data_IF_273407750209
#
_entry.id   IF_273407750209
#
_cell.length_a   1.000
_cell.length_b   1.000
_cell.length_c   1.000
_cell.angle_alpha   90.00
_cell.angle_beta   90.00
_cell.angle_gamma   90.00
#
_symmetry.space_group_name_H-M   'P 1'
#
loop_
_entity.id
_entity.type
_entity.pdbx_description
1 polymer ?
#
# COMPACT_ATOMS: atom_id res chain seq x y z
N UNK A 1 8.24 -25.31 -19.96
CA UNK A 1 8.74 -23.48 -19.58
C UNK A 1 8.32 -23.86 -18.22
N UNK A 2 9.31 -23.28 -16.88
CA UNK A 2 8.83 -23.24 -15.69
C UNK A 2 8.18 -22.49 -15.12
N UNK A 3 7.13 -22.40 -14.62
CA UNK A 3 6.24 -20.94 -14.42
C UNK A 3 7.07 -20.36 -13.11
N UNK A 4 6.78 -18.89 -13.70
CA UNK A 4 7.68 -17.62 -12.87
C UNK A 4 6.80 -18.03 -11.23
N UNK A 5 7.57 -17.84 -10.71
CA UNK A 5 7.18 -17.62 -9.10
C UNK A 5 6.45 -16.31 -9.39
N UNK A 6 5.48 -17.07 -8.34
CA UNK A 6 4.32 -15.63 -8.08
C UNK A 6 5.35 -14.86 -7.20
N UNK A 7 5.21 -13.77 -6.97
CA UNK A 7 5.71 -12.43 -6.03
C UNK A 7 4.80 -11.54 -5.67
N UNK A 8 3.78 -12.17 -6.02
CA UNK A 8 2.18 -11.36 -5.75
C UNK A 8 1.22 -11.98 -4.67
N UNK A 9 0.37 -11.43 -3.74
CA UNK A 9 -0.60 -11.76 -2.89
C UNK A 9 -1.99 -11.67 -3.39
N UNK A 10 -2.88 -12.80 -3.23
CA UNK A 10 -3.76 -12.24 -3.71
C UNK A 10 -4.85 -12.17 -1.87
N UNK A 11 -4.26 -12.09 -0.83
CA UNK A 11 -4.66 -11.89 0.40
C UNK A 11 -3.57 -10.62 1.18
N UNK A 12 -4.39 -10.03 2.13
CA UNK A 12 -3.61 -9.31 3.04
C UNK A 12 -4.25 -9.86 4.60
N UNK A 13 -4.46 -9.33 5.82
CA UNK A 13 -4.86 -9.41 6.72
C UNK A 13 -5.90 -7.88 7.11
N UNK A 14 -7.09 -8.11 6.94
CA UNK A 14 -7.51 -7.09 7.69
C UNK A 14 -7.91 -7.09 9.13
N UNK A 15 -6.67 -6.61 10.35
CA UNK A 15 -7.35 -6.61 11.51
C UNK A 15 -8.26 -5.95 11.93
N UNK A 16 -8.94 -5.94 12.48
CA UNK A 16 -10.12 -5.56 13.70
C UNK A 16 -9.57 -4.49 14.30
N UNK A 17 -8.46 -4.02 15.28
CA UNK A 17 -7.92 -3.54 15.78
C UNK A 17 -6.92 -2.51 14.76
N UNK A 18 -7.60 -1.63 14.20
CA UNK A 18 -6.95 -0.62 13.18
C UNK A 18 -5.78 0.54 13.82
N UNK A 19 -5.49 0.47 14.75
CA UNK A 19 -4.68 1.67 15.26
C UNK A 19 -4.46 3.01 14.94
N UNK A 20 -3.78 3.87 15.47
CA UNK A 20 -3.36 4.70 14.71
C UNK A 20 -3.71 5.52 13.90
N UNK A 21 -3.43 4.88 12.33
CA UNK A 21 -3.26 4.93 10.93
C UNK A 21 -4.76 5.41 10.82
N UNK A 22 -5.63 4.13 10.56
CA UNK A 22 -7.24 4.10 10.39
C UNK A 22 -8.03 5.15 11.13
N UNK A 23 -8.18 5.74 12.41
CA UNK A 23 -8.12 6.51 13.59
C UNK A 23 -7.81 7.71 12.68
N UNK A 24 -7.10 8.06 12.25
CA UNK A 24 -6.66 9.45 11.72
C UNK A 24 -6.69 9.48 10.50
N UNK A 25 -7.17 8.77 9.54
CA UNK A 25 -7.67 8.62 8.00
C UNK A 25 -8.79 9.18 8.18
N UNK A 26 -9.93 8.22 8.80
CA UNK A 26 -10.71 8.30 8.97
C UNK A 26 -11.22 9.81 9.57
N UNK A 27 -10.82 10.11 10.35
CA UNK A 27 -11.27 11.55 11.33
C UNK A 27 -10.98 12.51 10.31
N UNK A 28 -9.84 12.47 9.38
CA UNK A 28 -10.03 13.30 8.32
C UNK A 28 -10.20 13.82 7.37
N UNK A 29 -10.49 12.34 6.57
CA UNK A 29 -11.41 11.91 4.94
C UNK A 29 -12.41 10.93 5.32
N UNK A 30 -12.92 10.64 6.39
CA UNK A 30 -14.12 9.63 6.55
C UNK A 30 -13.72 8.20 6.04
N UNK A 31 -14.75 8.16 4.83
CA UNK A 31 -14.67 6.68 3.92
C UNK A 31 -13.94 6.65 2.96
N UNK A 32 -13.41 7.91 2.51
CA UNK A 32 -12.51 8.08 1.69
C UNK A 32 -10.86 7.68 1.93
N UNK A 33 -10.90 8.15 3.41
CA UNK A 33 -9.59 7.88 4.01
C UNK A 33 -8.95 6.13 4.22
N UNK A 34 -10.18 5.80 5.20
CA UNK A 34 -10.48 4.12 4.74
C UNK A 34 -10.50 3.50 3.53
N UNK A 35 -11.31 3.88 2.94
CA UNK A 35 -11.29 3.18 1.72
C UNK A 35 -9.77 3.36 0.40
N UNK A 36 -9.27 4.58 0.58
CA UNK A 36 -8.05 4.93 0.11
C UNK A 36 -7.25 4.03 0.50
N UNK A 37 -6.96 3.62 1.95
CA UNK A 37 -5.69 2.57 2.73
C UNK A 37 -5.96 1.50 2.47
N UNK A 38 -7.19 1.02 2.11
CA UNK A 38 -6.81 -0.65 1.92
C UNK A 38 -6.93 -0.95 0.08
N UNK A 39 -7.34 0.31 -0.51
CA UNK A 39 -6.90 0.11 -1.90
C UNK A 39 -5.72 0.66 -2.32
N UNK A 40 -4.67 1.30 -1.62
CA UNK A 40 -3.23 1.01 -1.51
C UNK A 40 -2.94 -0.25 -1.22
N UNK A 41 -3.15 -1.00 -0.04
CA UNK A 41 -2.62 -2.22 0.29
C UNK A 41 -2.99 -3.34 -0.85
N UNK A 42 -4.06 -3.24 -1.58
CA UNK A 42 -4.30 -4.30 -2.30
C UNK A 42 -3.68 -3.78 -3.45
N UNK A 43 -2.91 -2.80 -3.96
CA UNK A 43 -2.42 -2.66 -5.20
C UNK A 43 -0.89 -3.07 -4.67
N UNK A 44 -0.16 -2.72 -3.55
CA UNK A 44 0.76 -3.17 -3.12
C UNK A 44 0.80 -4.88 -3.11
N UNK A 45 -0.18 -5.46 -2.79
CA UNK A 45 -0.27 -6.93 -2.83
C UNK A 45 -0.19 -7.31 -3.96
N UNK A 46 -0.91 -6.64 -5.24
CA UNK A 46 -1.00 -7.50 -6.83
C UNK A 46 0.45 -6.52 -7.41
N UNK A 47 1.89 -6.09 -6.76
CA UNK A 47 2.77 -5.95 -7.70
C UNK A 47 3.66 -6.72 -6.74
N UNK A 48 4.83 -7.06 -7.91
CA UNK A 48 5.83 -8.22 -8.01
C UNK A 48 6.89 -7.77 -6.70
N UNK A 49 7.13 -6.67 -6.33
CA UNK A 49 7.83 -5.65 -5.34
C UNK A 49 7.30 -5.14 -4.56
N UNK A 50 6.04 -5.21 -3.94
CA UNK A 50 5.13 -4.63 -3.39
C UNK A 50 5.83 -3.15 -2.79
N UNK A 51 5.69 -2.71 -3.99
CA UNK A 51 5.53 -1.03 -4.23
C UNK A 51 4.98 -0.41 -5.47
N UNK A 52 4.31 0.74 -4.99
CA UNK A 52 3.76 1.46 -5.84
C UNK A 52 4.73 3.02 -6.28
N UNK A 53 4.61 2.51 -7.80
CA UNK A 53 5.46 3.98 -8.00
C UNK A 53 4.85 5.24 -8.72
N UNK A 54 4.85 5.98 -8.31
CA UNK A 54 3.98 7.33 -8.40
C UNK A 54 5.23 8.27 -9.04
N UNK A 55 5.82 8.15 -9.61
CA UNK A 55 6.74 8.90 -10.35
C UNK A 55 6.30 10.26 -11.77
N UNK A 56 5.31 9.15 -12.82
CA UNK A 56 5.25 9.68 -13.83
C UNK A 56 3.37 10.00 -13.30
N UNK A 57 2.71 10.75 -13.90
CA UNK A 57 1.38 11.52 -13.67
C UNK A 57 0.22 10.52 -14.01
N UNK A 58 1.04 9.37 -14.94
CA UNK A 58 -0.55 8.64 -15.36
C UNK A 58 -0.87 7.58 -14.42
N UNK A 59 0.02 7.33 -13.85
CA UNK A 59 0.33 6.02 -12.24
C UNK A 59 -0.58 6.87 -11.18
N UNK A 60 -0.04 8.48 -10.94
CA UNK A 60 -1.14 9.45 -9.57
C UNK A 60 -2.71 9.01 -10.68
N UNK A 61 -2.87 9.29 -11.56
CA UNK A 61 -4.07 9.29 -12.16
C UNK A 61 -4.78 8.17 -11.91
N UNK A 62 -4.38 7.15 -12.51
CA UNK A 62 -4.89 5.82 -12.29
C UNK A 62 -5.37 5.37 -11.14
N UNK A 63 -4.06 5.70 -9.76
CA UNK A 63 -4.71 5.70 -8.69
C UNK A 63 -5.62 6.37 -7.65
N UNK A 64 -5.43 7.99 -8.42
CA UNK A 64 -6.85 8.56 -7.95
C UNK A 64 -8.26 8.11 -8.17
N UNK A 65 -8.17 7.55 -9.64
CA UNK A 65 -9.23 7.27 -10.23
C UNK A 65 -9.44 5.40 -9.60
N UNK A 66 -8.44 4.83 -9.48
CA UNK A 66 -8.49 3.49 -8.58
C UNK A 66 -9.38 4.13 -7.41
N UNK A 67 -8.89 4.40 -6.31
CA UNK A 67 -9.20 5.36 -5.24
C UNK A 67 -10.35 6.05 -5.28
N UNK A 68 -10.86 6.21 -6.43
CA UNK A 68 -12.24 7.15 -6.40
C UNK A 68 -12.35 8.74 -5.50
N UNK A 69 -11.08 8.99 -5.58
CA UNK A 69 -11.09 10.64 -4.83
C UNK A 69 -9.79 11.55 -6.00
N UNK A 70 -9.80 12.77 -5.35
CA UNK A 70 -9.13 13.21 -6.12
C UNK A 70 -7.77 13.02 -5.87
N UNK A 71 -7.22 13.51 -6.95
CA UNK A 71 -5.28 13.77 -6.52
C UNK A 71 -4.70 14.24 -5.75
N UNK A 72 -5.97 15.77 -5.26
CA UNK A 72 -5.25 16.22 -4.17
C UNK A 72 -5.39 15.39 -2.91
N UNK A 73 -6.51 14.96 -2.79
CA UNK A 73 -6.94 14.14 -1.32
C UNK A 73 -5.88 12.74 -1.66
N UNK A 74 -5.92 11.97 -2.77
CA UNK A 74 -5.24 10.77 -2.54
C UNK A 74 -3.64 11.58 -2.01
N UNK A 75 -2.86 12.69 -2.47
CA UNK A 75 -1.68 13.14 -2.20
C UNK A 75 -1.81 13.26 -0.61
N UNK A 76 -2.51 13.84 -0.22
CA UNK A 76 -2.89 14.36 1.19
C UNK A 76 -2.76 13.59 1.76
N UNK A 77 -3.31 12.16 1.55
CA UNK A 77 -3.85 10.85 2.42
C UNK A 77 -2.53 10.33 2.67
N UNK A 78 -1.74 10.13 0.91
CA UNK A 78 -0.27 9.60 1.32
C UNK A 78 0.84 10.03 2.06
N UNK A 79 0.62 11.36 1.99
CA UNK A 79 1.65 12.44 3.05
C UNK A 79 1.61 12.14 4.37
N UNK A 80 0.26 12.27 4.68
CA UNK A 80 -0.35 11.94 6.26
C UNK A 80 0.28 10.43 6.78
N UNK A 81 0.04 9.47 5.78
CA UNK A 81 0.16 7.95 5.64
C UNK A 81 1.72 8.23 6.21
N UNK A 82 2.75 8.87 5.36
CA UNK A 82 4.01 9.09 5.58
C UNK A 82 4.48 9.48 7.03
N UNK A 83 3.66 10.54 7.60
CA UNK A 83 3.90 11.04 8.70
C UNK A 83 3.55 10.15 9.91
N UNK A 84 2.81 9.60 9.63
CA UNK A 84 1.88 8.50 10.76
C UNK A 84 3.35 6.86 10.64
N UNK A 85 4.17 7.32 9.90
CA UNK A 85 4.76 5.45 9.47
C UNK A 85 3.98 5.02 8.78
N UNK A 86 2.86 4.70 8.37
CA UNK A 86 2.28 3.83 7.57
C UNK A 86 2.95 3.36 6.64
N UNK A 87 3.65 4.31 5.87
CA UNK A 87 4.31 3.96 4.51
C UNK A 87 5.98 4.89 4.85
N UNK A 88 6.74 4.22 4.43
CA UNK A 88 8.02 4.59 4.39
C UNK A 88 8.04 6.00 3.93
N UNK A 89 8.75 6.73 5.03
CA UNK A 89 8.22 8.29 3.97
C UNK A 89 9.75 9.12 3.14
N UNK A 90 10.77 7.79 3.48
CA UNK A 90 11.80 8.39 3.10
C UNK A 90 11.18 7.93 1.30
N UNK A 91 11.48 6.51 1.11
CA UNK A 91 10.30 5.97 0.01
C UNK A 91 9.11 6.94 -0.85
N UNK A 92 8.58 7.47 0.00
CA UNK A 92 7.72 8.66 -0.31
C UNK A 92 8.51 9.84 -1.12
N UNK A 93 9.12 10.31 -0.12
CA UNK A 93 9.93 11.63 -0.67
C UNK A 93 10.55 11.04 -2.42
N UNK A 94 10.88 10.19 -2.97
CA UNK A 94 10.92 9.85 -4.50
C UNK A 94 10.01 9.03 -4.88
N UNK A 95 8.73 9.66 -4.01
CA UNK A 95 7.07 9.20 -5.14
C UNK A 95 6.63 7.27 -5.22
N UNK A 96 7.33 6.46 -3.92
CA UNK A 96 7.44 5.12 -4.09
C UNK A 96 6.66 4.76 -2.92
N UNK A 97 5.72 4.09 -2.77
CA UNK A 97 4.63 3.86 -1.93
C UNK A 97 5.52 2.25 -0.85
N UNK A 98 5.40 2.30 -0.01
CA UNK A 98 6.08 0.64 0.72
C UNK A 98 5.93 1.19 2.05
N UNK A 99 5.11 -0.22 2.46
CA UNK A 99 4.71 -0.38 3.88
C UNK A 99 5.33 -1.65 4.36
N UNK A 100 6.63 -1.55 5.46
CA UNK A 100 6.95 -2.82 5.77
C UNK A 100 5.84 -3.46 6.77
N UNK A 101 4.99 -2.52 7.76
CA UNK A 101 3.70 -3.29 8.21
C UNK A 101 2.73 -4.13 6.98
N UNK A 102 2.87 -3.76 5.60
CA UNK A 102 1.93 -4.67 4.81
C UNK A 102 2.71 -6.05 4.67
N UNK A 103 4.44 -5.94 4.46
CA UNK A 103 5.06 -7.04 4.35
C UNK A 103 5.13 -8.02 5.25
N UNK A 104 5.55 -7.47 6.29
CA UNK A 104 5.25 -8.33 7.61
C UNK A 104 3.90 -9.40 7.96
N UNK A 105 2.62 -8.46 7.56
CA UNK A 105 1.50 -9.09 7.82
C UNK A 105 1.40 -10.03 6.52
N UNK A 106 2.20 -10.07 5.39
CA UNK A 106 1.97 -11.38 4.73
C UNK A 106 3.04 -12.35 4.16
N UNK A 107 4.05 -12.49 5.14
CA UNK A 107 5.46 -12.79 5.31
C UNK A 107 4.54 -14.32 5.38
N UNK A 108 4.12 -15.11 6.16
CA UNK A 108 3.35 -16.18 6.03
C UNK A 108 3.13 -17.06 4.67
N UNK A 109 2.51 -15.99 3.86
CA UNK A 109 2.00 -16.09 2.66
C UNK A 109 3.09 -16.48 1.75
N UNK A 110 4.39 -16.18 2.01
CA UNK A 110 5.64 -16.52 1.49
C UNK A 110 6.77 -16.93 2.03
N UNK A 111 6.58 -17.53 3.02
CA UNK A 111 7.04 -19.21 4.06
C UNK A 111 6.82 -19.93 3.58
N UNK A 112 5.41 -20.22 3.19
CA UNK A 112 4.24 -21.69 2.78
C UNK A 112 4.87 -21.70 1.12
N UNK A 113 5.11 -20.37 0.45
CA UNK A 113 5.93 -20.62 -0.97
C UNK A 113 7.56 -21.17 -0.92
N UNK A 114 7.93 -21.73 0.11
CA UNK A 114 9.79 -21.50 0.30
C UNK A 114 10.29 -20.22 0.29
N UNK A 115 9.54 -19.10 0.25
CA UNK A 115 10.42 -17.83 -0.78
C UNK A 115 10.84 -17.11 0.57
N UNK A 116 11.40 -15.99 0.41
CA UNK A 116 11.53 -14.66 1.29
C UNK A 116 10.19 -13.49 0.26
N UNK A 117 9.59 -12.66 0.99
CA UNK A 117 8.97 -11.65 0.11
C UNK A 117 10.49 -10.70 -0.03
N UNK A 118 10.02 -10.03 -1.69
CA UNK A 118 10.78 -9.01 -2.20
C UNK A 118 11.56 -8.45 -0.97
N UNK A 119 12.45 -8.18 -0.58
CA UNK A 119 13.22 -7.23 -0.41
C UNK A 119 13.91 -5.88 -0.78
N UNK A 120 13.39 -4.65 -0.82
CA UNK A 120 14.05 -3.27 -1.00
C UNK A 120 15.03 -2.74 -0.95
#
# INVERSE_FOLDING_TARGET
>A
MTRPRKSTVDYFPHTVNHGKTMFILESKWGNDGYATWFKILEKIGDKDNHYIDLRNQADIDFLCAYCRVSCDTLMQILNQCAVINAIDAGLWRHKLIYSQNFIDGVADAYRRRKQNPPTT
#
